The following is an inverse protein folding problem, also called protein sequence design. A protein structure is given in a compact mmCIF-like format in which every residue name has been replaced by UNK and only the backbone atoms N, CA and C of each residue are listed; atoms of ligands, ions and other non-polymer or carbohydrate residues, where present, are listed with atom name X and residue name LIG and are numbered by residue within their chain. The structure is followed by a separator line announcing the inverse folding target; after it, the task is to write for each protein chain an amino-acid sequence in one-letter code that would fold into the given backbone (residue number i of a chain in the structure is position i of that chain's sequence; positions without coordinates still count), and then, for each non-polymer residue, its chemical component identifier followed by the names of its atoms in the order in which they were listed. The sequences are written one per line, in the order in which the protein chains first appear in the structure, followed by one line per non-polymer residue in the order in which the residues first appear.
data_IF_548775793888
#
_entry.id   IF_548775793888
#
_cell.length_a   1.000
_cell.length_b   1.000
_cell.length_c   1.000
_cell.angle_alpha   90.00
_cell.angle_beta   90.00
_cell.angle_gamma   90.00
#
_symmetry.space_group_name_H-M   'P 1'
#
loop_
_entity.id
_entity.type
_entity.pdbx_description
1 polymer ?
#
# COMPACT_ATOMS: atom_id res chain seq x y z
N UNK A 1 15.41 0.44 6.44
CA UNK A 1 14.12 -0.59 7.18
C UNK A 1 14.39 -1.41 6.41
N UNK A 2 13.97 -2.53 6.24
CA UNK A 2 13.10 -3.96 5.15
C UNK A 2 12.23 -4.58 5.56
N UNK A 3 11.21 -4.43 5.07
CA UNK A 3 9.41 -5.39 5.25
C UNK A 3 10.02 -6.68 3.97
N UNK A 4 10.10 -7.56 4.13
CA UNK A 4 10.17 -8.83 2.83
C UNK A 4 9.60 -10.14 3.58
N UNK A 5 9.00 -10.37 2.52
CA UNK A 5 8.63 -11.88 2.30
C UNK A 5 7.29 -12.26 3.33
N UNK A 6 6.37 -11.13 3.99
CA UNK A 6 5.48 -11.25 4.43
C UNK A 6 4.30 -11.65 3.30
N UNK A 7 3.09 -12.40 4.03
CA UNK A 7 1.90 -12.60 3.19
C UNK A 7 1.15 -12.03 4.78
N UNK A 8 -0.21 -10.70 3.96
CA UNK A 8 -0.13 -9.58 4.77
C UNK A 8 -1.54 -9.34 4.60
N UNK A 9 -3.14 -10.21 5.13
CA UNK A 9 -4.16 -9.71 5.13
C UNK A 9 -4.10 -8.10 5.60
N UNK A 10 -5.01 -7.45 5.15
CA UNK A 10 -5.33 -6.24 5.51
C UNK A 10 -6.47 -5.92 6.21
N UNK A 11 -6.20 -4.90 6.99
CA UNK A 11 -7.47 -4.66 7.63
C UNK A 11 -8.70 -4.61 7.68
N UNK A 12 -9.84 -4.82 8.52
CA UNK A 12 -11.57 -4.55 8.17
C UNK A 12 -11.48 -3.25 8.47
N UNK A 13 -12.22 -2.31 7.65
CA UNK A 13 -13.07 -0.99 8.86
C UNK A 13 -12.21 0.01 8.48
N UNK A 14 -11.12 0.17 7.80
CA UNK A 14 -9.93 1.51 7.79
C UNK A 14 -8.21 0.69 7.33
N UNK A 15 -7.84 1.77 7.18
CA UNK A 15 -6.88 1.89 6.91
C UNK A 15 -5.31 1.03 5.65
N UNK A 16 -4.62 0.70 5.99
CA UNK A 16 -3.61 1.00 4.84
C UNK A 16 -3.21 -0.91 5.90
N UNK A 17 -2.50 -1.55 4.98
CA UNK A 17 -2.54 -2.80 4.80
C UNK A 17 -0.79 -2.65 5.82
N UNK A 18 0.32 -1.93 4.87
CA UNK A 18 1.60 -1.90 4.70
C UNK A 18 1.59 -0.70 4.82
N UNK A 19 1.86 0.22 6.08
CA UNK A 19 2.39 1.75 6.14
C UNK A 19 4.04 2.01 6.82
N UNK A 20 4.40 2.65 6.27
CA UNK A 20 5.72 3.22 6.72
C UNK A 20 5.77 4.63 6.08
N UNK A 21 6.52 5.39 7.16
CA UNK A 21 7.06 6.96 6.62
C UNK A 21 8.37 7.16 6.60
N UNK A 22 9.45 5.96 6.89
CA UNK A 22 10.76 6.19 7.32
C UNK A 22 11.81 6.22 5.89
N UNK A 23 12.53 6.81 6.19
CA UNK A 23 13.96 7.05 5.17
C UNK A 23 14.35 5.82 4.86
N UNK A 24 14.38 5.14 3.15
CA UNK A 24 15.11 4.10 2.75
C UNK A 24 14.93 3.08 3.34
N UNK A 25 13.46 3.10 3.32
CA UNK A 25 11.93 1.84 3.84
C UNK A 25 12.33 1.11 2.32
N UNK A 26 12.52 -0.59 2.66
CA UNK A 26 12.53 -1.12 1.57
C UNK A 26 11.61 -2.12 1.69
N UNK A 27 10.43 -2.48 0.78
CA UNK A 27 9.03 -3.44 0.80
C UNK A 27 9.29 -3.91 0.07
N UNK A 28 9.58 -5.20 0.02
CA UNK A 28 10.05 -6.32 -1.01
C UNK A 28 9.18 -7.37 -1.08
N UNK A 29 9.00 -7.99 -2.66
CA UNK A 29 8.34 -9.46 -2.49
C UNK A 29 7.37 -9.85 -1.31
N UNK A 30 6.24 -8.90 -0.69
CA UNK A 30 5.50 -9.79 -0.30
C UNK A 30 4.05 -9.75 -0.68
N UNK A 31 3.43 -10.54 -0.32
CA UNK A 31 1.98 -10.91 -0.75
C UNK A 31 0.83 -9.95 0.31
N UNK A 32 0.21 -8.72 -0.52
CA UNK A 32 -0.84 -7.96 0.23
C UNK A 32 -2.13 -8.21 -0.41
N UNK A 33 -3.20 -8.69 0.21
CA UNK A 33 -4.39 -9.10 0.00
C UNK A 33 -5.56 -8.32 1.19
N UNK A 34 -6.99 -8.04 0.51
CA UNK A 34 -8.27 -7.94 1.42
C UNK A 34 -8.21 -6.65 2.18
N UNK A 35 -7.52 -5.52 1.80
CA UNK A 35 -7.03 -4.22 2.01
C UNK A 35 -8.61 -3.46 2.34
N UNK A 36 -9.17 -3.74 3.33
CA UNK A 36 -10.66 -3.10 3.40
C UNK A 36 -11.78 -3.39 2.26
N UNK A 37 -11.45 -4.54 1.98
CA UNK A 37 -12.30 -5.32 0.57
C UNK A 37 -13.89 -5.52 1.24
N UNK A 38 -14.36 -5.38 2.51
CA UNK A 38 -15.68 -5.61 3.02
C UNK A 38 -16.14 -4.45 3.34
N UNK A 39 -15.74 -2.87 3.50
CA UNK A 39 -16.59 -1.70 4.19
C UNK A 39 -16.92 -0.85 3.55
N UNK A 40 -17.34 -1.32 2.11
CA UNK A 40 -17.81 0.13 0.90
C UNK A 40 -16.34 0.75 0.69
N UNK A 41 -16.94 1.88 0.33
CA UNK A 41 -15.63 2.91 -0.16
C UNK A 41 -15.41 4.14 0.62
N UNK A 42 -15.40 3.93 1.98
CA UNK A 42 -15.22 5.25 2.98
C UNK A 42 -14.08 6.27 2.17
N UNK A 43 -14.53 7.61 2.66
CA UNK A 43 -13.59 8.54 2.23
C UNK A 43 -12.33 8.55 3.12
N UNK A 44 -12.16 7.68 4.21
CA UNK A 44 -11.16 7.57 4.89
C UNK A 44 -9.41 7.01 4.28
N UNK A 45 -10.26 6.29 3.30
CA UNK A 45 -9.62 5.41 2.23
C UNK A 45 -8.72 4.36 2.68
N UNK A 46 -7.17 4.01 2.34
CA UNK A 46 -6.57 3.91 2.41
C UNK A 46 -5.61 2.17 1.51
N UNK A 47 -4.65 1.86 1.64
CA UNK A 47 -3.98 0.85 0.60
C UNK A 47 -3.48 -0.38 1.00
N UNK A 48 -3.19 -1.09 0.01
CA UNK A 48 -2.71 -2.63 0.28
C UNK A 48 -1.29 -1.99 0.99
N UNK A 49 -0.36 -1.15 0.14
CA UNK A 49 0.82 -0.83 0.40
C UNK A 49 0.78 0.87 0.40
N UNK A 50 0.42 1.35 1.57
CA UNK A 50 1.46 2.92 1.52
C UNK A 50 2.41 3.51 2.08
N UNK A 51 3.10 4.28 1.32
CA UNK A 51 4.36 4.51 1.75
C UNK A 51 4.39 6.16 1.73
N UNK A 52 5.14 6.91 2.80
CA UNK A 52 4.72 8.38 2.97
C UNK A 52 6.86 8.67 3.44
N UNK A 53 7.33 8.55 2.33
CA UNK A 53 9.18 9.13 3.09
C UNK A 53 9.77 9.23 2.03
N UNK A 54 11.43 9.56 1.91
CA UNK A 54 12.39 9.53 0.67
C UNK A 54 12.98 7.96 0.39
N UNK A 55 13.04 8.37 -0.57
CA UNK A 55 14.05 7.14 -1.41
C UNK A 55 14.15 5.24 -0.69
N UNK A 56 12.45 5.70 -0.63
CA UNK A 56 11.88 4.39 -0.29
C UNK A 56 11.61 3.29 -1.64
N UNK A 57 11.06 2.12 -1.59
CA UNK A 57 11.51 1.49 -2.74
C UNK A 57 10.16 0.32 -2.42
N UNK A 58 9.55 -0.11 -3.17
CA UNK A 58 8.41 -0.83 -3.27
C UNK A 58 8.67 -1.78 -4.50
N UNK A 59 8.83 -3.07 -4.19
CA UNK A 59 9.61 -3.84 -5.32
C UNK A 59 8.91 -4.97 -5.16
N UNK A 60 8.26 -6.11 -6.49
CA UNK A 60 7.90 -7.32 -6.27
C UNK A 60 6.69 -7.55 -5.73
N UNK A 61 5.90 -6.80 -5.04
CA UNK A 61 5.05 -7.46 -4.31
C UNK A 61 4.28 -7.18 -5.06
N UNK A 62 3.49 -8.80 -4.17
CA UNK A 62 1.63 -8.96 -5.13
C UNK A 62 0.58 -8.16 -4.37
N UNK A 63 -0.04 -7.54 -4.98
CA UNK A 63 -1.29 -6.90 -4.10
C UNK A 63 -2.41 -6.59 -4.57
N UNK A 64 -3.42 -7.16 -4.39
CA UNK A 64 -4.59 -7.37 -4.74
C UNK A 64 -5.98 -7.64 -3.71
N UNK A 65 -7.04 -7.77 -4.66
CA UNK A 65 -8.57 -7.52 -3.85
C UNK A 65 -8.55 -6.06 -2.62
N UNK A 66 -8.07 -5.40 -2.92
CA UNK A 66 -7.80 -4.12 -1.80
C UNK A 66 -9.12 -3.05 -2.45
N UNK A 67 -9.90 -3.08 -1.46
CA UNK A 67 -11.41 -2.44 -1.33
C UNK A 67 -12.24 -2.76 -2.14
N UNK A 68 -13.65 -2.44 -1.78
CA UNK A 68 -14.78 -3.47 -2.30
C UNK A 68 -15.14 -3.79 -3.81
N UNK A 69 -15.07 -5.40 -4.25
CA UNK A 69 -15.74 -5.24 -5.44
C UNK A 69 -17.19 -6.02 -5.50
N UNK A 70 -17.41 -5.82 -6.65
CA UNK A 70 -17.62 -5.24 -7.91
C UNK A 70 -18.02 -3.56 -7.91
N UNK A 71 -17.99 -3.05 -6.26
CA UNK A 71 -18.30 -1.62 -6.39
C UNK A 71 -16.77 -0.99 -6.34
N UNK A 72 -17.29 -0.18 -7.33
CA UNK A 72 -15.93 1.09 -7.41
C UNK A 72 -15.43 1.84 -6.48
N UNK A 73 -14.14 1.92 -6.13
CA UNK A 73 -13.62 2.72 -5.07
C UNK A 73 -12.50 3.69 -5.44
N UNK A 74 -12.76 4.88 -5.19
CA UNK A 74 -11.63 5.76 -5.57
C UNK A 74 -10.51 6.34 -4.26
N UNK A 75 -11.11 5.60 -3.47
CA UNK A 75 -10.36 6.07 -2.22
C UNK A 75 -9.48 4.88 -1.57
N UNK A 76 -9.68 3.93 -2.00
CA UNK A 76 -8.59 2.78 -1.17
C UNK A 76 -7.70 2.06 -2.89
N UNK A 77 -6.65 2.30 -2.39
CA UNK A 77 -5.65 2.08 -3.78
C UNK A 77 -5.04 0.69 -3.14
N UNK A 78 -4.26 -0.08 -4.17
CA UNK A 78 -3.36 -1.25 -4.40
C UNK A 78 -2.27 -0.81 -3.98
N UNK A 79 -1.13 0.34 -4.03
CA UNK A 79 0.25 0.49 -3.88
C UNK A 79 -0.11 2.32 -4.23
N UNK A 80 -0.05 2.88 -3.21
CA UNK A 80 -0.27 4.38 -2.43
C UNK A 80 1.20 5.12 -2.04
N UNK A 81 1.93 6.15 -2.97
CA UNK A 81 2.62 6.80 -2.70
C UNK A 81 2.53 8.51 -2.35
N UNK A 82 2.12 8.57 -0.99
CA UNK A 82 1.88 9.77 -0.46
C UNK A 82 2.96 11.01 -0.73
N UNK A 83 2.38 12.19 -1.75
CA UNK A 83 3.43 12.91 -1.73
C UNK A 83 2.95 14.26 -1.01
N UNK A 84 2.22 14.54 -0.07
CA UNK A 84 1.84 15.26 1.06
C UNK A 84 2.94 16.06 1.85
N UNK A 85 4.28 15.80 1.45
CA UNK A 85 5.66 16.74 1.60
C UNK A 85 6.29 16.45 0.69
N UNK A 86 7.13 17.41 0.76
CA UNK A 86 8.33 17.27 -0.97
C UNK A 86 9.28 16.06 -0.30
N UNK A 87 8.94 15.02 0.12
CA UNK A 87 9.75 13.99 0.43
C UNK A 87 9.72 12.91 -0.19
N UNK A 88 8.54 12.46 -0.64
CA UNK A 88 8.95 11.22 -1.84
C UNK A 88 10.10 10.85 -2.86
N UNK A 89 10.56 12.42 -2.83
CA UNK A 89 11.97 12.15 -3.93
C UNK A 89 12.60 10.71 -3.86
N UNK A 90 12.95 10.56 -5.04
CA UNK A 90 13.76 9.25 -4.92
C UNK A 90 12.94 7.83 -4.61
N UNK A 91 11.34 7.94 -4.70
CA UNK A 91 10.58 6.64 -4.52
C UNK A 91 11.02 5.91 -5.50
N UNK A 92 11.00 4.42 -5.36
CA UNK A 92 10.89 3.59 -6.39
C UNK A 92 10.00 2.59 -6.39
N UNK A 93 8.95 2.34 -7.66
CA UNK A 93 7.99 1.42 -7.37
C UNK A 93 8.03 0.82 -8.44
N UNK A 94 8.74 -0.18 -8.55
CA UNK A 94 8.96 -1.65 -9.93
C UNK A 94 8.50 -3.02 -9.62
N UNK A 95 8.13 -3.88 -10.72
CA UNK A 95 8.45 -4.51 -10.50
C UNK A 95 6.90 -5.87 -9.55
N UNK A 96 6.15 -4.98 -9.18
CA UNK A 96 5.01 -5.14 -8.84
C UNK A 96 3.88 -5.54 -8.92
N UNK A 97 3.67 -5.97 -8.81
CA UNK A 97 1.54 -6.57 -9.61
C UNK A 97 0.15 -5.74 -8.71
N UNK A 98 -0.52 -4.75 -9.31
CA UNK A 98 -1.19 -4.41 -7.93
C UNK A 98 -2.75 -4.54 -8.92
#
# INVERSE_FOLDING_TARGET
MVIRGFDVRGPSGCCNAISTSGWDTRIIGNHVHDTQNSNGCPAMGGAGIAVNGPNMRVIGNYVHNNGPYPAHCDYIQGIYVSLSTKEASGVIVENNIS
#
